data_IF_284726970111
#
_entry.id   IF_284726970111
#
_cell.length_a   1.000
_cell.length_b   1.000
_cell.length_c   1.000
_cell.angle_alpha   90.00
_cell.angle_beta   90.00
_cell.angle_gamma   90.00
#
_symmetry.space_group_name_H-M   'P 1'
#
loop_
_entity.id
_entity.type
_entity.pdbx_description
1 polymer ?
#
# COMPACT_ATOMS: atom_id res chain seq x y z
N UNK A 1 -5.59 -21.17 4.84
CA UNK A 1 -5.21 -20.28 4.79
C UNK A 1 -6.48 -19.01 5.24
N UNK A 2 -6.27 -17.88 5.96
CA UNK A 2 -7.11 -17.15 6.62
C UNK A 2 -6.48 -15.97 6.64
N UNK A 3 -5.76 -15.53 6.08
CA UNK A 3 -5.29 -13.89 5.16
C UNK A 3 -4.59 -14.31 4.23
N UNK A 4 -4.53 -12.77 3.30
CA UNK A 4 -3.82 -12.76 2.27
C UNK A 4 -3.75 -11.69 2.22
N UNK A 5 -2.09 -11.50 1.45
CA UNK A 5 -1.14 -10.03 2.07
C UNK A 5 -0.58 -9.92 0.52
N UNK A 6 -1.28 -8.99 0.37
CA UNK A 6 -0.50 -8.13 -1.51
C UNK A 6 0.67 -7.29 -1.17
N UNK A 7 1.73 -7.22 -0.95
CA UNK A 7 3.13 -6.20 -0.26
C UNK A 7 3.50 -5.42 -1.24
N UNK A 8 2.60 -4.89 -1.82
CA UNK A 8 3.03 -3.77 -3.02
C UNK A 8 2.97 -4.10 -4.18
N UNK A 9 2.96 -3.36 -5.17
CA UNK A 9 3.32 -3.44 -6.32
C UNK A 9 2.72 -4.59 -7.63
N UNK A 10 1.10 -4.35 -6.99
CA UNK A 10 -0.16 -5.00 -7.46
C UNK A 10 -0.17 -5.10 -9.10
N UNK A 11 0.39 -3.87 -9.69
CA UNK A 11 0.72 -3.63 -11.49
C UNK A 11 2.45 -3.33 -11.07
N UNK A 12 2.25 -3.46 -12.95
CA UNK A 12 3.83 -2.75 -12.90
C UNK A 12 3.47 -1.52 -13.64
N UNK A 13 2.74 -0.73 -13.79
CA UNK A 13 2.24 0.78 -13.74
C UNK A 13 1.16 1.05 -13.15
N UNK A 14 1.72 2.45 -12.68
CA UNK A 14 0.19 3.23 -11.97
C UNK A 14 -1.10 3.47 -12.76
N UNK A 15 -0.85 3.23 -14.55
CA UNK A 15 -2.01 3.10 -15.12
C UNK A 15 -1.99 1.50 -15.71
N UNK A 16 -2.63 0.98 -15.20
CA UNK A 16 -2.81 -0.93 -15.93
C UNK A 16 -3.76 -0.74 -16.51
N UNK A 17 -3.72 -1.67 -17.57
CA UNK A 17 -4.11 -1.99 -18.58
C UNK A 17 -5.49 -2.67 -17.95
N UNK A 18 -6.73 -2.00 -18.42
CA UNK A 18 -8.33 -2.76 -17.95
C UNK A 18 -8.48 -3.94 -18.18
N UNK A 19 -7.74 -4.86 -19.14
CA UNK A 19 -7.70 -6.22 -18.76
C UNK A 19 -6.78 -6.87 -17.67
N UNK A 20 -5.43 -6.25 -17.21
CA UNK A 20 -5.43 -6.88 -15.43
C UNK A 20 -6.19 -6.71 -14.75
N UNK A 21 -6.78 -5.19 -14.91
CA UNK A 21 -7.41 -4.59 -13.99
C UNK A 21 -8.89 -5.70 -13.64
N UNK A 22 -9.65 -6.03 -14.57
CA UNK A 22 -10.54 -7.34 -14.76
C UNK A 22 -10.43 -8.50 -14.01
N UNK A 23 -9.14 -8.85 -14.72
CA UNK A 23 -8.73 -10.31 -14.39
C UNK A 23 -8.23 -10.20 -12.35
N UNK A 24 -7.72 -9.07 -12.32
CA UNK A 24 -7.40 -9.12 -10.90
C UNK A 24 -8.90 -8.93 -10.11
N UNK A 25 -9.94 -8.24 -10.79
CA UNK A 25 -10.92 -8.21 -9.83
C UNK A 25 -11.71 -9.25 -9.74
N UNK A 26 -11.46 -10.27 -10.80
CA UNK A 26 -12.51 -11.05 -10.46
C UNK A 26 -11.63 -12.18 -9.46
N UNK A 27 -10.41 -12.20 -9.41
CA UNK A 27 -9.46 -13.22 -8.38
C UNK A 27 -9.79 -12.48 -7.34
N UNK A 28 -9.62 -11.31 -7.00
CA UNK A 28 -10.38 -10.81 -5.48
C UNK A 28 -11.88 -11.17 -5.19
N UNK A 29 -12.32 -11.33 -6.17
CA UNK A 29 -13.65 -11.51 -6.25
C UNK A 29 -13.91 -12.59 -5.26
N UNK A 30 -13.18 -13.84 -5.78
CA UNK A 30 -13.09 -15.15 -5.56
C UNK A 30 -12.87 -15.53 -4.17
N UNK A 31 -11.58 -14.33 -3.84
CA UNK A 31 -11.21 -14.55 -2.25
C UNK A 31 -12.40 -13.94 -0.92
N UNK A 32 -12.64 -12.89 -1.85
CA UNK A 32 -13.86 -12.28 -0.69
C UNK A 32 -14.98 -12.68 -0.54
N UNK A 33 -15.62 -14.04 -1.61
CA UNK A 33 -16.98 -14.88 -1.55
C UNK A 33 -16.44 -15.97 -0.25
N UNK A 34 -14.56 -16.29 -0.34
CA UNK A 34 -14.47 -17.34 1.05
C UNK A 34 -14.47 -16.64 2.62
N UNK A 35 -14.59 -14.92 2.92
CA UNK A 35 -14.52 -14.59 3.94
C UNK A 35 -13.19 -14.46 4.38
N UNK A 36 -11.86 -14.55 3.86
CA UNK A 36 -10.56 -14.59 4.06
C UNK A 36 -10.27 -12.86 4.09
N UNK A 37 -9.83 -12.67 4.78
CA UNK A 37 -9.36 -10.56 4.95
C UNK A 37 -8.21 -10.70 4.00
N UNK A 38 -8.15 -9.98 3.24
CA UNK A 38 -7.42 -9.44 2.07
C UNK A 38 -6.72 -7.86 2.28
N UNK A 39 -5.31 -7.89 2.32
CA UNK A 39 -4.42 -6.44 2.85
C UNK A 39 -3.78 -6.52 1.65
N UNK A 40 -3.92 -5.04 1.03
CA UNK A 40 -3.39 -4.14 -0.68
C UNK A 40 -2.13 -3.44 0.24
N UNK A 41 -1.13 -3.63 0.04
CA UNK A 41 -0.15 -2.48 0.11
C UNK A 41 -0.28 -1.78 -1.02
N UNK A 42 0.23 -0.46 -1.00
CA UNK A 42 0.77 0.03 -2.20
C UNK A 42 2.22 0.45 -2.42
N UNK A 43 2.53 -0.29 -3.57
CA UNK A 43 3.78 -0.24 -4.10
C UNK A 43 4.42 1.29 -4.89
N UNK A 44 5.83 0.95 -5.33
CA UNK A 44 6.11 2.12 -6.20
C UNK A 44 5.84 2.31 -7.28
N UNK A 45 5.55 1.04 -7.89
CA UNK A 45 4.76 1.10 -9.47
C UNK A 45 3.28 1.53 -9.30
N UNK A 46 2.36 0.75 -8.29
CA UNK A 46 1.11 2.11 -8.45
C UNK A 46 0.89 3.13 -8.54
N UNK A 47 1.86 3.68 -7.82
CA UNK A 47 1.68 5.04 -7.56
C UNK A 47 2.15 6.46 -8.34
N UNK A 48 1.00 6.96 -8.77
CA UNK A 48 1.64 8.04 -9.90
C UNK A 48 2.55 9.01 -9.78
N UNK A 49 3.32 9.53 -10.41
CA UNK A 49 4.33 10.51 -10.39
C UNK A 49 3.71 12.05 -9.77
N UNK A 50 2.59 12.10 -10.63
CA UNK A 50 1.45 13.60 -9.97
C UNK A 50 0.93 13.47 -8.16
N UNK A 51 1.50 14.38 -7.66
CA UNK A 51 0.60 14.55 -6.87
C UNK A 51 -1.00 14.65 -6.50
N UNK A 52 -1.66 14.02 -5.51
CA UNK A 52 -2.77 14.31 -5.18
C UNK A 52 -3.57 12.92 -6.85
N UNK A 53 -2.86 12.23 -7.42
CA UNK A 53 -3.81 11.27 -7.91
C UNK A 53 -4.31 9.86 -7.17
N UNK A 54 -5.00 9.53 -7.79
CA UNK A 54 -5.64 7.87 -7.28
C UNK A 54 -4.75 7.16 -7.63
N UNK A 55 -3.92 5.82 -6.49
CA UNK A 55 -3.07 5.10 -7.10
C UNK A 55 -4.09 4.00 -7.85
N UNK A 56 -3.36 3.44 -8.82
CA UNK A 56 -3.52 2.47 -9.83
C UNK A 56 -4.57 1.23 -8.57
N UNK A 57 -4.12 1.18 -7.22
CA UNK A 57 -5.19 0.24 -5.96
C UNK A 57 -6.09 1.07 -5.77
N UNK A 58 -6.50 1.95 -6.11
CA UNK A 58 -7.44 3.00 -5.00
C UNK A 58 -8.92 2.71 -5.52
N UNK A 59 -9.10 2.33 -6.45
CA UNK A 59 -10.39 1.63 -7.26
C UNK A 59 -10.70 0.45 -6.35
N UNK A 60 -10.27 0.05 -5.56
CA UNK A 60 -10.81 -1.16 -4.31
C UNK A 60 -10.57 -0.14 -3.23
N UNK A 61 -10.13 0.67 -2.59
CA UNK A 61 -10.52 1.31 -1.76
C UNK A 61 -12.35 2.00 -2.12
N UNK A 62 -12.00 2.30 -2.97
CA UNK A 62 -13.18 3.17 -3.56
C UNK A 62 -14.62 2.21 -3.81
N UNK A 63 -14.53 1.26 -3.72
CA UNK A 63 -15.55 -0.06 -3.62
C UNK A 63 -15.46 -0.47 -2.64
N UNK A 64 -15.43 0.25 -1.52
CA UNK A 64 -15.80 -0.30 0.04
C UNK A 64 -15.74 -1.84 -0.12
N UNK A 65 -14.69 -2.73 -0.43
CA UNK A 65 -14.68 -4.42 -0.89
C UNK A 65 -14.73 -4.67 0.85
N UNK A 66 -15.70 -5.38 0.67
CA UNK A 66 -15.96 -6.68 1.90
C UNK A 66 -14.68 -7.31 2.52
N UNK A 67 -13.76 -7.54 3.60
CA UNK A 67 -12.87 -7.99 4.22
C UNK A 67 -11.50 -7.66 3.32
N UNK A 68 -11.58 -6.37 2.61
CA UNK A 68 -9.96 -5.74 2.18
C UNK A 68 -9.84 -4.94 2.76
N UNK A 69 -8.54 -4.67 3.24
CA UNK A 69 -7.74 -3.69 3.91
C UNK A 69 -6.76 -2.76 2.80
N UNK A 70 -6.98 -1.67 2.37
CA UNK A 70 -6.12 -1.21 1.76
C UNK A 70 -4.89 -0.15 2.18
N UNK A 71 -3.84 -0.03 2.13
CA UNK A 71 -2.92 0.28 3.26
C UNK A 71 -2.06 1.40 1.99
N UNK A 72 -2.27 2.83 2.62
CA UNK A 72 -1.33 3.73 1.87
C UNK A 72 -1.04 4.78 2.61
N UNK A 73 -0.86 4.85 4.06
CA UNK A 73 -0.44 5.22 4.69
C UNK A 73 0.10 4.33 6.04
N UNK A 74 0.93 4.60 6.30
CA UNK A 74 1.89 3.85 7.83
C UNK A 74 0.63 3.46 8.80
N UNK A 75 0.84 2.82 9.39
CA UNK A 75 -0.82 2.16 10.22
C UNK A 75 -0.44 0.90 10.72
N UNK A 76 -0.83 0.59 11.90
CA UNK A 76 -0.80 -0.46 12.81
C UNK A 76 -2.76 -0.87 12.94
N UNK A 77 -2.81 -2.32 12.39
CA UNK A 77 -4.36 -2.88 12.52
C UNK A 77 -4.15 -4.13 12.48
N UNK A 78 -5.16 -4.76 13.28
CA UNK A 78 -5.50 -6.12 13.78
C UNK A 78 -7.07 -6.32 12.57
N UNK A 79 -6.36 -8.08 12.24
CA UNK A 79 -7.86 -8.08 11.40
C UNK A 79 -8.32 -9.86 12.27
N UNK A 80 -9.12 -9.68 12.12
CA UNK A 80 -9.74 -10.98 12.53
C UNK A 80 -9.77 -12.26 11.64
N UNK A 81 -9.17 -13.34 11.95
CA UNK A 81 -8.83 -14.51 11.36
C UNK A 81 -9.93 -15.99 11.91
N UNK A 82 -9.90 -17.06 11.02
CA UNK A 82 -9.99 -18.00 11.60
C UNK A 82 -9.61 -19.17 12.80
N UNK A 83 -7.90 -18.68 12.37
CA UNK A 83 -6.83 -18.50 13.32
C UNK A 83 -6.50 -17.70 14.78
N UNK A 84 -7.54 -16.65 14.91
CA UNK A 84 -7.84 -15.99 15.90
C UNK A 84 -7.17 -14.58 15.42
N UNK A 85 -6.68 -13.69 16.30
CA UNK A 85 -5.92 -12.08 15.90
C UNK A 85 -4.92 -12.04 15.08
N UNK A 86 -4.46 -11.11 13.88
CA UNK A 86 -3.80 -11.02 13.09
C UNK A 86 -3.23 -9.47 12.52
N UNK A 87 -2.19 -9.19 13.48
CA UNK A 87 -1.64 -7.93 13.93
C UNK A 87 -0.65 -7.80 12.24
N UNK A 88 -0.99 -6.32 12.00
CA UNK A 88 -0.38 -6.39 10.97
C UNK A 88 0.08 -4.53 10.82
N UNK A 89 1.55 -4.59 11.29
CA UNK A 89 2.20 -3.37 10.62
C UNK A 89 2.43 -2.66 9.18
N UNK A 90 1.79 -2.45 8.55
CA UNK A 90 1.57 -1.80 7.17
C UNK A 90 2.56 -0.49 6.81
N UNK A 91 3.45 -0.42 5.91
CA UNK A 91 4.30 0.52 5.59
C UNK A 91 4.19 0.68 4.15
N UNK A 92 3.51 1.51 3.32
CA UNK A 92 3.37 1.11 1.96
C UNK A 92 4.85 2.45 1.58
N UNK A 93 4.79 2.38 0.38
CA UNK A 93 6.22 2.77 -0.77
C UNK A 93 6.06 4.04 -0.05
N UNK A 94 7.47 4.61 0.66
CA UNK A 94 7.54 6.12 0.91
C UNK A 94 7.64 6.99 0.03
N UNK A 95 6.46 7.48 -0.74
CA UNK A 95 6.20 8.40 -1.98
C UNK A 95 7.52 9.42 -2.05
N UNK A 96 8.02 10.22 -2.72
CA UNK A 96 8.71 11.14 -2.58
C UNK A 96 8.26 12.30 -2.51
N UNK A 97 6.88 12.66 -2.59
CA UNK A 97 6.29 13.76 -2.12
C UNK A 97 6.21 13.79 -0.65
N UNK A 98 6.13 12.87 0.02
CA UNK A 98 6.31 12.98 1.74
C UNK A 98 7.50 14.07 2.28
N UNK A 99 8.70 13.94 1.24
CA UNK A 99 9.84 14.79 1.41
C UNK A 99 9.28 16.07 0.83
N UNK A 100 8.82 16.15 -0.10
CA UNK A 100 9.12 17.49 -1.03
C UNK A 100 8.18 18.87 -0.73
N UNK A 101 7.51 18.05 0.70
CA UNK A 101 6.37 19.55 1.30
C UNK A 101 7.52 20.00 1.87
N UNK A 102 8.77 19.60 2.91
CA UNK A 102 9.32 20.38 3.19
C UNK A 102 10.72 21.19 2.58
N UNK A 103 10.84 22.45 2.50
CA UNK A 103 11.89 22.61 0.96
C UNK A 103 13.25 22.40 1.67
N UNK A 104 13.21 22.24 2.81
CA UNK A 104 14.81 21.40 3.38
C UNK A 104 15.47 19.98 2.80
N UNK A 105 14.57 19.78 1.87
CA UNK A 105 14.73 18.30 2.04
C UNK A 105 14.97 18.33 -0.30
N UNK A 106 14.10 19.51 -1.11
CA UNK A 106 14.60 20.23 -1.84
C UNK A 106 16.07 20.12 -2.87
N UNK A 107 17.27 20.60 -1.65
CA UNK A 107 17.96 20.75 -1.94
C UNK A 107 19.27 19.79 -1.86
N UNK A 108 18.70 18.63 -1.22
CA UNK A 108 19.42 17.57 -0.95
C UNK A 108 20.07 16.66 -2.32
N UNK A 109 21.56 16.00 -2.46
CA UNK A 109 21.58 14.53 -3.08
C UNK A 109 20.51 13.45 -3.44
N UNK A 110 20.40 13.13 -4.77
CA UNK A 110 19.38 11.81 -4.60
C UNK A 110 20.19 10.65 -2.97
N UNK A 111 21.61 10.75 -3.03
CA UNK A 111 21.70 9.88 -2.07
C UNK A 111 21.08 10.35 -0.77
N UNK A 112 21.64 11.59 -0.75
CA UNK A 112 21.23 11.91 0.88
C UNK A 112 19.83 11.48 1.35
N UNK A 113 18.51 12.13 0.24
CA UNK A 113 17.16 12.24 -0.15
C UNK A 113 16.70 10.25 0.13
N UNK A 114 17.47 9.30 -0.60
CA UNK A 114 17.37 8.15 -0.02
C UNK A 114 18.12 7.33 1.42
N UNK A 115 18.91 8.32 2.30
CA UNK A 115 19.59 7.75 3.35
C UNK A 115 17.98 9.08 4.52
N UNK A 116 17.76 9.99 3.64
CA UNK A 116 16.69 10.77 5.12
C UNK A 116 14.83 9.42 4.60
N UNK A 117 14.93 9.18 3.32
CA UNK A 117 13.85 7.74 3.55
C UNK A 117 13.79 6.91 4.13
N UNK A 118 14.85 6.08 4.05
CA UNK A 118 15.24 5.10 5.05
C UNK A 118 15.26 4.95 6.28
N UNK A 119 15.72 6.62 7.21
CA UNK A 119 15.83 7.07 8.33
C UNK A 119 13.75 7.42 8.71
N UNK A 120 13.64 8.18 7.78
CA UNK A 120 12.15 8.09 8.31
C UNK A 120 11.31 7.01 8.58
N UNK A 121 11.29 6.01 7.46
CA UNK A 121 10.95 4.24 7.46
C UNK A 121 11.31 3.71 8.30
N UNK A 122 12.68 4.10 9.04
CA UNK A 122 12.99 3.04 10.57
C UNK A 122 12.06 3.73 11.52
N UNK A 123 11.81 4.95 11.27
CA UNK A 123 11.23 5.80 12.57
C UNK A 123 9.78 5.20 12.77
N UNK A 124 9.58 5.17 11.91
CA UNK A 124 8.16 4.21 11.38
C UNK A 124 7.83 3.35 11.86
N UNK A 125 8.63 2.23 11.59
CA UNK A 125 8.62 1.06 11.63
C UNK A 125 9.21 0.56 13.38
N UNK A 126 9.31 1.98 14.28
CA UNK A 126 9.93 1.54 15.69
C UNK A 126 8.48 2.02 16.31
N UNK A 127 7.74 3.31 15.51
CA UNK A 127 6.49 3.65 16.08
C UNK A 127 5.96 2.94 16.34
N UNK A 128 5.39 1.32 15.89
CA UNK A 128 4.67 0.67 15.85
C UNK A 128 5.19 -0.65 16.61
N UNK A 129 6.20 -0.67 17.69
CA UNK A 129 6.62 -1.48 18.11
C UNK A 129 6.65 -0.93 19.74
#
# INVERSE_FOLDING_TARGET
VDAVLFAGDLYRTPTPNPTWQREFAVQLRRLQQTDIPIVLIVGNHDTPVAFGRATSVDVFNALDLTATHVVRTPRLFTLTTKSGPLQIAGLPWPTRHYLRADDTYKQLSQEDMLRQISRLCARQIRDFA
#
